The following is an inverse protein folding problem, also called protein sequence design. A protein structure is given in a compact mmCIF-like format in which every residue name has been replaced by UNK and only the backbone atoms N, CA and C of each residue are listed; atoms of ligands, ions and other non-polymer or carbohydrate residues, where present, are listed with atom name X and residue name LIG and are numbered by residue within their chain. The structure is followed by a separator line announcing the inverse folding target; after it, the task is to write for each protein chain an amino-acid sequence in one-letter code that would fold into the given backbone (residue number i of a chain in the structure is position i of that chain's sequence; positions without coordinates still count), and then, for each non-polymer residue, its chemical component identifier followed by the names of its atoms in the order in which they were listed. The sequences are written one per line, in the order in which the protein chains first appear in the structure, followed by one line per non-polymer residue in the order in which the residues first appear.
data_IF_713399584187
#
_entry.id   IF_713399584187
#
_cell.length_a   1.000
_cell.length_b   1.000
_cell.length_c   1.000
_cell.angle_alpha   90.00
_cell.angle_beta   90.00
_cell.angle_gamma   90.00
#
_symmetry.space_group_name_H-M   'P 1'
#
loop_
_entity.id
_entity.type
_entity.pdbx_description
1 polymer ?
#
# COMPACT_ATOMS: atom_id res chain seq x y z
N UNK A 1 -12.69 -2.36 -10.96
CA UNK A 1 -11.63 -3.11 -11.05
C UNK A 1 -12.21 -4.48 -9.61
N UNK A 2 -11.67 -5.29 -10.21
CA UNK A 2 -12.20 -6.28 -9.65
C UNK A 2 -11.66 -6.99 -7.91
N UNK A 3 -12.09 -7.42 -7.32
CA UNK A 3 -11.53 -7.30 -5.27
C UNK A 3 -10.92 -8.80 -6.04
N UNK A 4 -10.71 -9.57 -6.54
CA UNK A 4 -9.60 -10.56 -6.41
C UNK A 4 -7.91 -10.16 -6.72
N UNK A 5 -8.40 -8.89 -7.88
CA UNK A 5 -7.00 -7.98 -8.11
C UNK A 5 -6.50 -6.92 -7.09
N UNK A 6 -7.78 -6.56 -6.13
CA UNK A 6 -7.24 -5.93 -5.06
C UNK A 6 -6.58 -7.07 -3.97
N UNK A 7 -7.29 -7.58 -3.68
CA UNK A 7 -6.57 -8.81 -2.89
C UNK A 7 -5.07 -9.16 -3.43
N UNK A 8 -5.06 -9.79 -4.39
CA UNK A 8 -3.90 -9.91 -5.09
C UNK A 8 -2.50 -8.66 -5.10
N UNK A 9 -3.27 -7.49 -5.18
CA UNK A 9 -2.28 -6.33 -5.30
C UNK A 9 -1.98 -5.86 -3.72
N UNK A 10 -3.08 -6.33 -2.99
CA UNK A 10 -2.56 -6.22 -1.17
C UNK A 10 -1.79 -6.69 -0.88
N UNK A 11 -1.43 -7.89 -1.53
CA UNK A 11 -0.75 -9.28 -1.14
C UNK A 11 0.80 -8.41 -1.72
N UNK A 12 0.87 -7.90 -2.73
CA UNK A 12 2.01 -7.67 -3.08
C UNK A 12 2.53 -6.61 -2.76
N UNK A 13 1.86 -5.56 -2.36
CA UNK A 13 1.86 -4.37 -1.36
C UNK A 13 3.26 -5.00 -0.11
N UNK A 14 1.73 -5.68 0.72
CA UNK A 14 1.90 -6.13 2.24
C UNK A 14 3.31 -6.56 2.16
N UNK A 15 3.92 -7.38 1.11
CA UNK A 15 5.65 -8.72 1.18
C UNK A 15 6.15 -7.18 1.08
N UNK A 16 6.08 -6.60 0.33
CA UNK A 16 7.04 -5.30 -0.13
C UNK A 16 7.02 -4.02 1.14
N UNK A 17 5.81 -4.04 2.05
CA UNK A 17 6.37 -3.40 2.99
C UNK A 17 6.80 -4.43 4.47
N UNK A 18 6.42 -5.59 4.15
CA UNK A 18 7.49 -6.54 4.98
C UNK A 18 8.89 -6.86 5.27
N UNK A 19 9.13 -6.27 3.86
CA UNK A 19 10.84 -6.97 3.48
C UNK A 19 11.79 -6.05 4.20
N UNK A 20 10.87 -4.71 4.18
CA UNK A 20 11.72 -3.90 5.71
C UNK A 20 10.93 -3.05 6.59
N UNK A 21 9.97 -3.61 7.58
CA UNK A 21 9.04 -3.28 8.20
C UNK A 21 9.32 -2.23 8.97
N UNK A 22 10.54 -1.76 9.21
CA UNK A 22 11.48 -1.10 9.96
C UNK A 22 11.59 0.31 9.70
N UNK A 23 11.63 0.72 7.62
CA UNK A 23 11.17 1.90 7.32
C UNK A 23 9.65 2.48 6.63
N UNK A 24 10.25 3.83 7.09
CA UNK A 24 8.60 4.22 6.52
C UNK A 24 8.64 4.02 5.01
N UNK A 25 7.57 3.93 4.20
CA UNK A 25 7.56 3.69 2.93
C UNK A 25 6.75 5.02 2.26
N UNK A 26 7.08 5.30 1.45
CA UNK A 26 6.32 6.82 0.79
C UNK A 26 5.14 5.94 -0.30
N UNK A 27 4.00 6.53 -0.68
CA UNK A 27 3.10 6.44 -1.46
C UNK A 27 4.03 6.59 -2.70
N UNK A 28 4.46 7.33 -3.06
CA UNK A 28 5.20 7.75 -4.45
C UNK A 28 6.48 6.72 -4.58
N UNK A 29 7.04 6.13 -3.73
CA UNK A 29 8.07 5.24 -3.92
C UNK A 29 7.46 3.69 -3.91
N UNK A 30 6.08 3.26 -3.35
CA UNK A 30 5.76 1.83 -3.21
C UNK A 30 5.24 1.88 -4.62
N UNK A 31 4.55 3.10 -5.51
CA UNK A 31 3.50 3.09 -6.44
C UNK A 31 5.10 2.82 -7.59
N UNK A 32 6.36 3.47 -7.19
CA UNK A 32 7.10 3.04 -8.32
C UNK A 32 7.80 1.67 -8.29
N UNK A 33 7.85 0.85 -7.39
CA UNK A 33 8.73 0.02 -7.10
C UNK A 33 7.55 -1.32 -7.66
N UNK A 34 6.18 -1.17 -7.47
CA UNK A 34 5.51 -1.73 -8.57
C UNK A 34 4.50 -1.72 -9.16
N UNK A 35 4.92 -0.78 -10.09
CA UNK A 35 4.23 -0.17 -11.44
C UNK A 35 2.52 -0.20 -11.08
N UNK A 36 2.10 0.16 -9.85
CA UNK A 36 0.71 0.19 -9.58
C UNK A 36 0.53 1.93 -10.21
N UNK A 37 -0.61 1.92 -10.50
CA UNK A 37 -1.53 2.98 -10.93
C UNK A 37 -1.89 3.54 -9.08
N UNK A 38 -2.45 4.88 -9.61
CA UNK A 38 -3.02 5.32 -8.19
C UNK A 38 -4.13 4.60 -7.65
N UNK A 39 -5.11 4.35 -8.80
CA UNK A 39 -6.26 3.42 -8.29
C UNK A 39 -5.77 2.13 -7.65
N UNK A 40 -5.02 1.55 -8.42
CA UNK A 40 -4.58 0.01 -8.03
C UNK A 40 -3.96 -0.01 -6.69
N UNK A 41 -2.58 0.94 -5.63
CA UNK A 41 -2.06 1.49 -4.88
C UNK A 41 -3.30 1.52 -4.03
N UNK A 42 -3.67 2.63 -4.13
CA UNK A 42 -5.15 3.37 -3.41
C UNK A 42 -5.79 2.20 -3.09
N UNK A 43 -6.27 0.97 -4.09
CA UNK A 43 -7.23 -0.18 -3.13
C UNK A 43 -6.66 -1.13 -2.76
N UNK A 44 -5.50 -0.99 -3.10
CA UNK A 44 -5.00 -2.25 -2.48
C UNK A 44 -4.22 -1.68 -0.97
N UNK A 45 -3.77 -0.35 -0.41
CA UNK A 45 -3.46 -0.17 1.07
C UNK A 45 -4.75 -0.07 1.66
N UNK A 46 -5.96 0.64 0.95
CA UNK A 46 -6.93 0.52 1.58
C UNK A 46 -7.50 -0.86 2.36
N UNK A 47 -7.17 -1.95 1.54
CA UNK A 47 -7.77 -3.39 1.77
C UNK A 47 -6.57 -3.38 3.26
N UNK A 48 -5.71 -3.33 2.64
CA UNK A 48 -4.23 -3.84 4.14
C UNK A 48 -4.90 -2.83 5.11
N UNK A 49 -5.03 -1.43 5.05
CA UNK A 49 -5.62 -1.01 6.29
C UNK A 49 -7.07 -1.30 6.80
N UNK A 50 -8.22 -1.93 6.45
CA UNK A 50 -9.12 -1.98 6.67
C UNK A 50 -8.83 -3.81 7.59
N UNK A 51 -8.02 -4.44 7.46
CA UNK A 51 -7.04 -5.55 7.87
C UNK A 51 -5.88 -5.20 8.92
N UNK A 52 -6.33 -4.10 9.30
CA UNK A 52 -5.23 -3.23 10.03
C UNK A 52 -3.96 -3.98 9.76
N UNK A 53 -3.39 -4.08 8.63
CA UNK A 53 -2.05 -4.48 8.37
C UNK A 53 -0.97 -3.22 7.96
N UNK A 54 -1.63 -2.27 7.59
CA UNK A 54 -0.54 -0.98 7.36
C UNK A 54 -1.08 0.12 8.49
N UNK A 55 -0.47 1.05 8.78
CA UNK A 55 -0.70 2.05 9.54
C UNK A 55 -0.53 3.58 8.87
N UNK A 56 -0.96 4.46 8.45
CA UNK A 56 -1.40 5.75 7.93
C UNK A 56 -0.44 7.24 9.43
N UNK A 57 0.79 7.58 8.90
CA UNK A 57 1.02 8.77 9.36
C UNK A 57 0.83 10.24 8.82
N UNK A 58 -0.44 10.67 9.54
CA UNK A 58 -1.02 11.81 8.41
C UNK A 58 -0.16 13.11 9.18
N UNK A 59 0.76 13.55 8.24
CA UNK A 59 1.64 14.63 8.41
C UNK A 59 0.77 15.81 8.44
N UNK A 60 0.58 17.04 9.35
CA UNK A 60 -0.19 18.18 8.92
C UNK A 60 0.83 19.56 8.54
N UNK A 61 0.90 20.11 7.75
CA UNK A 61 1.28 20.80 7.23
C UNK A 61 0.27 21.91 7.55
N UNK A 62 0.87 22.59 8.68
CA UNK A 62 -0.17 24.04 8.28
C UNK A 62 0.80 25.30 8.19
#
# INVERSE_FOLDING_TARGET
MDKYIIGENAGKVWRLLNSDHLRKWEFSEIKKITGMDDAELGSAIGWLAREDKVQFELEHHN
#
